data_IF_077429921187
#
_entry.id   IF_077429921187
#
_cell.length_a   1.000
_cell.length_b   1.000
_cell.length_c   1.000
_cell.angle_alpha   90.00
_cell.angle_beta   90.00
_cell.angle_gamma   90.00
#
_symmetry.space_group_name_H-M   'P 1'
#
loop_
_entity.id
_entity.type
_entity.pdbx_description
1 polymer ?
#
# COMPACT_ATOMS: atom_id res chain seq x y z
N UNK A 1 22.21 -31.10 15.44
CA UNK A 1 20.99 -30.04 16.13
C UNK A 1 19.87 -29.76 15.20
N UNK A 2 18.67 -30.67 15.20
CA UNK A 2 17.94 -29.98 13.98
C UNK A 2 17.23 -28.39 14.27
N UNK A 3 17.70 -27.60 13.47
CA UNK A 3 17.38 -26.24 13.29
C UNK A 3 15.48 -26.43 13.38
N UNK A 4 15.14 -26.00 14.18
CA UNK A 4 13.55 -26.18 13.99
C UNK A 4 13.23 -24.83 13.93
N UNK A 5 13.09 -24.64 12.51
CA UNK A 5 12.51 -23.56 12.15
C UNK A 5 10.68 -23.52 12.29
N UNK A 6 11.02 -22.30 13.06
CA UNK A 6 9.57 -22.00 13.83
C UNK A 6 8.98 -20.54 12.70
N UNK A 7 7.92 -20.34 12.88
CA UNK A 7 7.61 -18.64 11.99
C UNK A 7 7.48 -18.29 13.74
N UNK A 8 7.85 -17.04 13.39
CA UNK A 8 7.68 -15.64 14.10
C UNK A 8 6.65 -15.07 13.67
N UNK A 9 5.57 -15.04 14.18
CA UNK A 9 4.31 -14.71 14.14
C UNK A 9 4.12 -13.30 14.37
N UNK A 10 5.13 -12.61 15.41
CA UNK A 10 4.64 -11.20 16.04
C UNK A 10 5.76 -10.36 14.77
N UNK A 11 6.30 -11.09 14.51
CA UNK A 11 7.40 -10.39 13.53
C UNK A 11 6.92 -9.99 12.01
N UNK A 12 5.86 -11.16 11.77
CA UNK A 12 5.34 -10.86 10.70
C UNK A 12 4.30 -10.25 10.48
N UNK A 13 3.77 -10.26 11.77
CA UNK A 13 2.66 -8.83 11.79
C UNK A 13 2.80 -7.60 11.76
N UNK A 14 4.19 -7.31 12.47
CA UNK A 14 4.77 -6.40 12.73
C UNK A 14 5.23 -5.65 11.07
N UNK A 15 5.86 -6.87 10.42
CA UNK A 15 5.90 -6.46 9.03
C UNK A 15 4.56 -6.13 8.04
N UNK A 16 3.54 -6.76 8.73
CA UNK A 16 1.78 -6.53 7.61
C UNK A 16 1.92 -4.92 8.09
N UNK A 17 2.13 -4.46 9.25
CA UNK A 17 1.66 -3.49 9.72
C UNK A 17 2.42 -2.20 9.34
N UNK A 18 3.81 -2.61 8.97
CA UNK A 18 4.71 -1.44 8.68
C UNK A 18 4.04 -1.54 6.84
N UNK A 19 3.63 -2.50 6.05
CA UNK A 19 2.83 -2.22 4.59
C UNK A 19 1.88 -1.47 5.17
N UNK A 20 0.99 -1.79 6.03
CA UNK A 20 -0.39 -0.55 6.52
C UNK A 20 -0.28 0.85 6.35
N UNK A 21 1.05 0.99 7.21
CA UNK A 21 1.46 2.12 7.55
C UNK A 21 2.04 3.07 5.69
N UNK A 22 3.07 2.44 4.83
CA UNK A 22 3.60 2.42 3.92
C UNK A 22 2.43 2.59 3.11
N UNK A 23 1.22 2.39 2.54
CA UNK A 23 -0.19 2.01 2.44
C UNK A 23 -0.51 3.45 2.32
N UNK A 24 -0.81 4.04 3.12
CA UNK A 24 -1.18 5.21 3.90
C UNK A 24 -0.04 6.38 3.65
N UNK A 25 0.96 5.97 3.79
CA UNK A 25 2.07 7.13 3.49
C UNK A 25 2.30 7.64 1.89
N UNK A 26 2.18 6.27 0.90
CA UNK A 26 2.00 6.79 -0.07
C UNK A 26 1.18 7.19 -0.97
N UNK A 27 -0.21 7.36 -0.64
CA UNK A 27 -1.73 7.84 -0.57
C UNK A 27 -1.33 9.73 -0.24
N UNK A 28 -0.58 9.33 0.83
CA UNK A 28 -0.84 11.22 1.52
C UNK A 28 0.63 11.63 0.62
N UNK A 29 1.54 11.12 0.12
CA UNK A 29 3.00 11.84 -0.23
C UNK A 29 2.55 12.28 -2.05
N UNK A 30 1.53 11.34 -2.39
CA UNK A 30 1.48 11.76 -3.72
C UNK A 30 -0.04 12.19 -3.84
N UNK A 31 -0.59 12.22 -2.63
CA UNK A 31 -1.84 13.35 -2.94
C UNK A 31 -1.99 14.42 -3.57
N UNK A 32 -2.76 14.87 -4.32
CA UNK A 32 -3.00 16.28 -4.92
C UNK A 32 -4.24 16.40 -4.33
N UNK A 33 -4.70 18.10 -3.69
CA UNK A 33 -5.96 18.11 -4.00
C UNK A 33 -6.82 19.06 -4.78
N UNK A 34 -8.16 19.05 -5.01
CA UNK A 34 -8.62 19.81 -6.59
C UNK A 34 -8.65 21.00 -6.45
N UNK A 35 -7.99 21.69 -5.46
CA UNK A 35 -7.59 23.35 -5.23
C UNK A 35 -6.37 23.10 -6.20
N UNK A 36 -5.51 22.77 -5.77
CA UNK A 36 -4.09 22.66 -6.48
C UNK A 36 -3.82 22.20 -7.24
N UNK A 37 -5.02 21.52 -8.53
CA UNK A 37 -5.66 20.88 -9.72
C UNK A 37 -5.86 21.98 -10.62
N UNK A 38 -6.86 22.61 -10.18
CA UNK A 38 -7.25 23.69 -10.21
C UNK A 38 -6.75 24.84 -10.74
N UNK A 39 -6.03 25.46 -9.47
CA UNK A 39 -4.89 26.20 -9.70
C UNK A 39 -3.60 25.76 -10.57
N UNK A 40 -2.99 24.64 -10.55
CA UNK A 40 -2.29 24.30 -11.65
C UNK A 40 -2.71 24.92 -13.24
N UNK A 41 -3.85 24.32 -13.60
CA UNK A 41 -4.35 24.96 -14.57
C UNK A 41 -4.36 26.39 -15.26
N UNK A 42 -4.41 27.19 -14.48
CA UNK A 42 -4.22 28.71 -14.29
C UNK A 42 -2.90 29.25 -13.96
N UNK A 43 -2.06 28.42 -13.80
CA UNK A 43 -0.62 28.70 -13.07
C UNK A 43 0.15 29.75 -14.19
N UNK A 44 0.07 28.88 -15.71
CA UNK A 44 0.84 29.57 -16.83
C UNK A 44 0.39 31.00 -17.75
N UNK A 45 -0.82 31.38 -16.87
CA UNK A 45 -1.03 32.77 -17.84
C UNK A 45 -1.92 32.12 -19.24
N UNK A 46 -3.34 33.44 -19.81
CA UNK A 46 -3.82 32.77 -20.44
C UNK A 46 -3.56 31.79 -21.76
N UNK A 47 -2.22 32.68 -22.51
CA UNK A 47 -1.17 31.56 -23.40
C UNK A 47 -0.79 30.39 -22.96
N UNK A 48 -0.09 30.23 -21.58
CA UNK A 48 0.65 28.95 -21.59
C UNK A 48 -0.09 28.20 -20.63
N UNK A 49 -2.08 28.50 -20.37
CA UNK A 49 -2.74 27.67 -19.40
C UNK A 49 -3.53 26.20 -20.50
N UNK A 50 -3.81 26.90 -21.58
CA UNK A 50 -3.96 25.76 -22.43
C UNK A 50 -3.41 24.56 -23.33
N UNK A 51 -1.92 24.87 -22.56
CA UNK A 51 -0.90 23.86 -22.90
C UNK A 51 -0.08 23.10 -21.99
N UNK A 52 0.69 23.86 -21.36
CA UNK A 52 1.78 23.97 -19.93
C UNK A 52 0.49 23.55 -18.79
N UNK A 53 -0.28 24.43 -18.27
CA UNK A 53 -1.25 24.40 -17.61
C UNK A 53 -1.96 23.14 -17.41
N UNK A 54 -2.70 22.71 -18.12
CA UNK A 54 -3.51 21.58 -18.47
C UNK A 54 -2.46 20.12 -18.75
N UNK A 55 -1.38 20.29 -19.46
CA UNK A 55 -0.33 19.06 -19.20
C UNK A 55 0.38 19.24 -17.53
N UNK A 56 0.77 19.91 -16.69
CA UNK A 56 0.88 19.99 -15.58
C UNK A 56 -0.13 19.86 -15.16
N UNK A 57 -1.42 20.13 -14.62
CA UNK A 57 -2.84 19.29 -14.11
C UNK A 57 -2.53 17.84 -14.24
N UNK A 58 -2.38 17.29 -15.51
CA UNK A 58 -2.49 16.50 -16.07
C UNK A 58 -1.42 14.75 -15.16
N UNK A 59 -0.77 16.02 -15.06
CA UNK A 59 0.77 15.21 -14.57
C UNK A 59 0.26 15.38 -13.03
N UNK A 60 -0.02 15.84 -12.45
CA UNK A 60 -0.77 16.04 -10.84
C UNK A 60 -1.47 14.88 -10.72
N UNK A 61 -2.45 14.72 -11.50
CA UNK A 61 -3.63 14.01 -11.35
C UNK A 61 -2.86 12.27 -11.72
N UNK A 62 -2.37 12.35 -12.67
CA UNK A 62 -1.62 10.92 -13.34
C UNK A 62 -1.25 10.49 -11.30
N UNK A 63 -0.02 11.47 -10.98
CA UNK A 63 0.55 11.38 -9.47
C UNK A 63 0.10 11.09 -8.48
N UNK A 64 -1.48 11.76 -8.56
CA UNK A 64 -2.20 11.20 -7.23
C UNK A 64 -3.04 9.74 -7.66
N UNK A 65 -3.03 9.20 -8.66
CA UNK A 65 -3.73 8.11 -9.46
C UNK A 65 -2.10 7.44 -9.08
N UNK A 66 -0.99 7.23 -8.98
CA UNK A 66 -0.29 6.61 -8.41
C UNK A 66 0.05 6.26 -7.70
N UNK A 67 -0.33 7.67 -6.71
CA UNK A 67 -0.12 7.17 -4.93
C UNK A 67 -1.36 6.36 -4.89
N UNK A 68 -2.62 6.25 -5.18
CA UNK A 68 -3.39 5.39 -4.51
C UNK A 68 -3.05 3.76 -5.45
N UNK A 69 -3.17 3.68 -6.22
CA UNK A 69 -2.08 2.28 -7.09
C UNK A 69 -1.34 1.58 -5.80
N UNK A 70 -0.57 2.25 -5.36
CA UNK A 70 0.62 1.97 -4.58
C UNK A 70 -0.02 1.80 -3.41
N UNK A 71 -0.64 2.48 -2.60
CA UNK A 71 -1.34 2.47 -1.10
C UNK A 71 -2.22 1.27 -1.27
N UNK A 72 -2.75 0.65 -2.06
CA UNK A 72 -3.65 -0.29 -2.42
C UNK A 72 -2.68 -1.64 -3.21
N UNK A 73 -1.41 -1.68 -3.49
CA UNK A 73 -0.78 -2.11 -3.74
C UNK A 73 -0.11 -3.17 -2.11
N UNK A 74 0.09 -2.11 -1.57
CA UNK A 74 0.72 -2.56 -0.20
C UNK A 74 -0.06 -3.04 0.32
N UNK A 75 -1.27 -2.40 1.19
CA UNK A 75 -2.36 -2.71 1.41
C UNK A 75 -2.52 -4.09 1.34
N UNK A 76 -2.79 -4.73 -0.19
CA UNK A 76 -2.72 -6.31 -0.70
C UNK A 76 -1.58 -6.85 -0.15
N UNK A 77 -0.24 -6.34 -0.20
CA UNK A 77 0.69 -6.99 0.28
C UNK A 77 0.03 -7.94 2.07
N UNK A 78 -0.15 -6.43 2.94
CA UNK A 78 0.31 -6.83 3.97
C UNK A 78 -1.26 -7.90 4.46
N UNK A 79 -2.58 -7.82 3.85
CA UNK A 79 -3.62 -8.77 3.55
C UNK A 79 -3.25 -9.72 3.25
N UNK A 80 -1.93 -9.96 2.20
CA UNK A 80 -1.50 -11.52 1.67
C UNK A 80 -0.50 -12.15 3.25
N UNK A 81 0.02 -11.66 4.11
CA UNK A 81 1.04 -11.73 4.78
C UNK A 81 0.26 -11.97 6.28
N UNK A 82 -0.96 -11.29 6.46
CA UNK A 82 -2.17 -12.03 7.57
C UNK A 82 -2.81 -12.94 7.24
N UNK A 83 -2.98 -13.32 5.84
CA UNK A 83 -3.49 -14.45 5.43
C UNK A 83 -3.00 -15.63 5.38
N UNK A 84 -1.64 -15.76 4.80
CA UNK A 84 -0.56 -16.72 4.85
C UNK A 84 -0.69 -16.95 6.68
N UNK A 85 -0.53 -16.42 7.45
CA UNK A 85 -0.32 -16.51 9.19
C UNK A 85 -1.14 -16.98 9.66
N UNK A 86 -2.61 -16.58 9.44
CA UNK A 86 -3.94 -17.60 9.74
C UNK A 86 -3.64 -19.16 8.94
N UNK A 87 -3.10 -19.05 7.67
CA UNK A 87 -3.12 -20.38 7.35
C UNK A 87 -2.42 -21.40 7.51
N UNK A 88 -0.91 -20.72 8.49
CA UNK A 88 -0.01 -21.57 9.29
C UNK A 88 -0.59 -21.84 10.45
N UNK A 89 -1.48 -20.81 11.53
CA UNK A 89 -1.66 -20.87 12.64
C UNK A 89 -3.01 -22.06 12.59
N UNK A 90 -3.44 -22.36 11.72
CA UNK A 90 -4.83 -22.82 11.51
C UNK A 90 -4.04 -24.53 11.16
N UNK A 91 -3.26 -24.62 9.99
CA UNK A 91 -2.28 -26.07 10.00
C UNK A 91 -1.58 -26.62 10.92
N UNK A 92 -0.95 -25.75 11.85
CA UNK A 92 -0.12 -26.24 13.25
C UNK A 92 -1.19 -26.66 14.33
N UNK A 93 -2.29 -26.35 14.49
CA UNK A 93 -3.49 -26.16 14.98
C UNK A 93 -3.98 -27.79 14.83
N UNK A 94 -4.72 -28.11 13.66
CA UNK A 94 -4.97 -29.26 12.84
C UNK A 94 -3.69 -30.62 13.38
N UNK A 95 -2.39 -30.28 13.07
CA UNK A 95 -1.65 -30.93 13.20
C UNK A 95 -1.17 -31.31 14.89
N UNK A 96 -1.59 -30.44 15.92
CA UNK A 96 -1.19 -30.71 17.48
C UNK A 96 -2.46 -32.05 17.33
N UNK A 97 -3.50 -31.38 16.94
CA UNK A 97 -4.81 -32.35 17.35
C UNK A 97 -4.64 -33.67 16.53
N UNK A 98 -4.22 -33.71 15.39
CA UNK A 98 -3.86 -35.30 14.74
C UNK A 98 -2.71 -35.71 15.35
N UNK A 99 -1.80 -35.62 16.07
CA UNK A 99 -0.64 -36.18 16.87
C UNK A 99 -0.94 -36.34 18.33
N UNK A 100 -2.16 -36.14 18.96
CA UNK A 100 -2.69 -35.93 19.75
C UNK A 100 -3.68 -37.36 19.98
N UNK A 101 -4.56 -37.81 18.52
CA UNK A 101 -5.09 -38.93 19.07
C UNK A 101 -4.58 -40.03 18.44
#
# INVERSE_FOLDING_TARGET
MANQLRVDFDAWEDHASWWDNESAEAARRMATDPDTLESARHAFGKIGSSTVGQAYADALAARHDLGQRLAANAQAVANHIRRNLQTYADQEHENQQTLRT
#
